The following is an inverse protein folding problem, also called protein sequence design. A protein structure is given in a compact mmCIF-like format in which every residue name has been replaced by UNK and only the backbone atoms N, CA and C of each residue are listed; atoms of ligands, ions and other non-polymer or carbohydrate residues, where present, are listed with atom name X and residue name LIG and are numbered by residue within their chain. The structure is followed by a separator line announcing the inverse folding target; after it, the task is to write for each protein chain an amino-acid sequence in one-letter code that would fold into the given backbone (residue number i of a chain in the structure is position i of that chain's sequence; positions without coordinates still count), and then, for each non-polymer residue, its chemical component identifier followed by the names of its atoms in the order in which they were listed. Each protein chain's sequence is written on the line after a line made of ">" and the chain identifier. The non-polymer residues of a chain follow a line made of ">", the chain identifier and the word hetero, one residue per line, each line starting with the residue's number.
data_IF_007263118185
#
_entry.id   IF_007263118185
#
_cell.length_a   1.000
_cell.length_b   1.000
_cell.length_c   1.000
_cell.angle_alpha   90.00
_cell.angle_beta   90.00
_cell.angle_gamma   90.00
#
_symmetry.space_group_name_H-M   'P 1'
#
loop_
_entity.id
_entity.type
_entity.pdbx_description
1 polymer ?
#
# COMPACT_ATOMS: atom_id res chain seq x y z
N UNK A 1 35.12 -5.01 55.62
CA UNK A 1 34.85 -4.51 54.84
C UNK A 1 33.35 -3.97 54.82
N UNK A 2 32.86 -3.29 55.34
CA UNK A 2 31.71 -2.89 55.34
C UNK A 2 30.58 -2.21 54.27
N UNK A 3 29.99 -3.05 53.84
CA UNK A 3 28.97 -2.52 52.54
C UNK A 3 27.61 -1.56 53.51
N UNK A 4 27.62 -0.73 53.33
CA UNK A 4 26.59 -0.10 53.38
C UNK A 4 25.33 -0.51 52.17
N UNK A 5 24.53 -0.79 52.76
CA UNK A 5 23.55 -1.44 51.55
C UNK A 5 22.22 -0.53 52.06
N UNK A 6 22.70 0.49 50.67
CA UNK A 6 21.28 1.36 50.31
C UNK A 6 19.72 0.82 50.61
N UNK A 7 18.71 1.51 50.76
CA UNK A 7 17.38 0.24 50.75
C UNK A 7 16.86 0.99 48.90
N UNK A 8 16.57 -0.04 48.70
CA UNK A 8 15.96 -0.17 47.42
C UNK A 8 14.42 0.10 47.27
N UNK A 9 14.66 1.07 47.16
CA UNK A 9 12.86 1.66 47.01
C UNK A 9 12.32 0.79 46.12
N UNK A 10 11.26 0.34 46.51
CA UNK A 10 10.29 -0.65 45.84
C UNK A 10 8.70 0.33 44.97
N UNK A 11 8.91 -0.37 44.17
CA UNK A 11 7.25 0.58 42.79
C UNK A 11 6.28 0.17 43.94
N UNK A 12 5.40 1.14 44.05
CA UNK A 12 3.92 1.09 44.50
C UNK A 12 3.12 0.60 43.37
N UNK A 13 1.91 -0.53 44.02
CA UNK A 13 0.72 -0.46 43.09
C UNK A 13 -0.05 0.74 42.76
N UNK A 14 0.34 1.36 43.76
CA UNK A 14 -0.79 2.82 42.97
C UNK A 14 0.15 3.29 42.08
N UNK A 15 1.77 3.91 42.25
CA UNK A 15 1.94 4.45 41.05
C UNK A 15 2.11 3.65 40.02
N UNK A 16 1.78 2.56 39.77
CA UNK A 16 1.65 1.74 38.54
C UNK A 16 0.50 2.05 37.67
N UNK A 17 -0.94 1.90 38.95
CA UNK A 17 -2.09 1.91 38.72
C UNK A 17 -2.35 3.67 37.73
N UNK A 18 -2.07 4.36 38.77
CA UNK A 18 -2.10 6.13 38.09
C UNK A 18 -1.66 6.03 36.47
N UNK A 19 -0.29 5.57 36.62
CA UNK A 19 0.34 5.48 35.19
C UNK A 19 -0.17 5.16 33.99
N UNK A 20 -0.87 3.63 34.18
CA UNK A 20 -1.76 3.07 33.36
C UNK A 20 -2.94 3.91 32.89
N UNK A 21 -3.78 4.54 34.12
CA UNK A 21 -4.46 5.67 33.73
C UNK A 21 -4.45 6.82 32.93
N UNK A 22 -2.71 7.61 33.63
CA UNK A 22 -2.79 8.61 32.30
C UNK A 22 -2.13 7.91 30.89
N UNK A 23 -1.74 6.77 30.64
CA UNK A 23 -0.99 6.15 29.54
C UNK A 23 -2.19 6.14 28.44
N UNK A 24 -3.79 5.83 29.07
CA UNK A 24 -5.25 5.40 28.65
C UNK A 24 -5.43 6.27 27.99
N UNK A 25 -5.62 7.63 28.61
CA UNK A 25 -5.69 8.95 28.77
C UNK A 25 -5.47 9.85 27.31
N UNK A 26 -4.00 9.85 27.74
CA UNK A 26 -3.13 10.16 26.42
C UNK A 26 -2.63 9.67 25.31
N UNK A 27 -3.16 7.97 24.85
CA UNK A 27 -3.12 7.48 24.01
C UNK A 27 -4.71 7.63 23.11
N UNK A 28 -5.24 8.27 23.83
CA UNK A 28 -7.17 8.35 22.82
C UNK A 28 -6.81 10.02 22.52
N UNK A 29 -6.09 10.67 23.43
CA UNK A 29 -6.01 12.17 22.89
C UNK A 29 -4.68 12.01 21.52
N UNK A 30 -3.95 11.48 21.64
CA UNK A 30 -3.23 11.33 20.36
C UNK A 30 -4.09 10.87 19.00
N UNK A 31 -4.26 9.67 19.11
CA UNK A 31 -5.84 9.26 18.42
C UNK A 31 -6.16 10.48 17.95
N UNK A 32 -7.09 11.12 18.29
CA UNK A 32 -8.05 12.39 17.97
C UNK A 32 -7.13 13.11 17.51
N UNK A 33 -6.25 13.19 17.96
CA UNK A 33 -5.41 14.92 16.98
C UNK A 33 -5.08 14.40 15.56
N UNK A 34 -5.13 13.23 15.21
CA UNK A 34 -4.33 12.53 14.13
C UNK A 34 -5.69 12.50 13.04
N UNK A 35 -6.98 12.44 13.35
CA UNK A 35 -7.97 12.35 12.31
C UNK A 35 -7.52 10.70 11.35
N UNK A 36 -7.66 10.03 11.89
CA UNK A 36 -7.43 8.81 11.38
C UNK A 36 -8.38 7.95 10.30
N UNK A 37 -9.03 8.71 9.98
CA UNK A 37 -10.26 8.53 8.89
C UNK A 37 -9.91 9.36 8.06
N UNK A 38 -9.50 10.50 7.96
CA UNK A 38 -9.25 11.10 7.10
C UNK A 38 -8.08 10.91 6.06
N UNK A 39 -7.05 9.93 6.86
CA UNK A 39 -5.65 9.67 6.47
C UNK A 39 -5.79 8.54 5.34
N UNK A 40 -6.99 7.75 6.05
CA UNK A 40 -7.28 6.14 5.16
C UNK A 40 -7.73 6.41 4.07
N UNK A 41 -8.74 7.86 4.00
CA UNK A 41 -9.27 8.57 2.63
C UNK A 41 -8.20 8.83 1.68
N UNK A 42 -7.57 10.01 2.56
CA UNK A 42 -5.94 10.46 1.39
C UNK A 42 -4.79 8.94 1.21
N UNK A 43 -4.90 8.46 1.62
CA UNK A 43 -4.26 7.12 1.30
C UNK A 43 -4.92 6.15 -0.11
N UNK A 44 -6.14 6.32 -0.02
CA UNK A 44 -7.31 5.49 -1.07
C UNK A 44 -6.69 6.11 -2.11
N UNK A 45 -6.91 7.27 -2.19
CA UNK A 45 -6.84 8.41 -3.15
C UNK A 45 -5.55 8.05 -3.73
N UNK A 46 -4.33 8.57 -3.26
CA UNK A 46 -3.48 8.12 -3.29
C UNK A 46 -2.95 6.83 -4.05
N UNK A 47 -3.34 5.91 -3.66
CA UNK A 47 -3.49 4.97 -4.13
C UNK A 47 -3.97 4.79 -5.35
N UNK A 48 -5.18 5.02 -5.97
CA UNK A 48 -6.18 5.51 -6.89
C UNK A 48 -5.00 6.48 -8.24
N UNK A 49 -4.63 7.32 -7.11
CA UNK A 49 -3.50 8.03 -8.49
C UNK A 49 -2.38 7.33 -9.11
N UNK A 50 -1.55 6.40 -7.88
CA UNK A 50 -0.44 5.51 -8.33
C UNK A 50 -1.09 4.48 -9.79
N UNK A 51 -2.43 4.38 -8.99
CA UNK A 51 -2.66 3.07 -10.39
C UNK A 51 -2.84 3.77 -11.64
N UNK A 52 -3.46 4.87 -11.50
CA UNK A 52 -3.94 5.31 -13.21
C UNK A 52 -2.56 5.54 -13.74
N UNK A 53 -1.33 6.18 -13.23
CA UNK A 53 0.05 6.88 -13.79
C UNK A 53 0.76 5.57 -14.18
N UNK A 54 0.54 4.40 -13.37
CA UNK A 54 0.92 2.87 -13.96
C UNK A 54 0.70 2.42 -15.24
N UNK A 55 -0.92 2.59 -14.92
CA UNK A 55 -1.49 2.84 -16.61
C UNK A 55 -1.60 3.29 -17.91
N UNK A 56 -1.11 4.67 -17.05
CA UNK A 56 -0.62 5.54 -18.27
C UNK A 56 0.83 5.14 -18.80
N UNK A 57 1.62 4.99 -18.00
CA UNK A 57 2.80 4.25 -18.31
C UNK A 57 2.80 3.29 -19.05
N UNK A 58 2.30 2.30 -18.79
CA UNK A 58 2.30 1.41 -19.17
C UNK A 58 1.90 1.49 -20.82
N UNK A 59 0.77 1.92 -20.98
CA UNK A 59 0.05 2.79 -22.43
C UNK A 59 1.48 3.56 -23.20
N UNK A 60 1.84 3.82 -22.45
CA UNK A 60 3.05 5.08 -23.08
C UNK A 60 4.18 4.37 -23.81
N UNK A 61 4.25 2.94 -22.72
CA UNK A 61 5.66 2.16 -23.46
C UNK A 61 4.92 1.56 -24.51
N UNK A 62 3.56 0.82 -24.13
CA UNK A 62 2.64 0.29 -25.64
C UNK A 62 3.21 1.35 -27.19
N UNK A 63 2.62 2.45 -26.77
CA UNK A 63 2.64 3.33 -28.08
C UNK A 63 4.50 3.29 -28.47
N UNK A 64 5.40 3.63 -27.72
CA UNK A 64 6.49 3.68 -28.23
C UNK A 64 7.16 2.07 -29.14
N UNK A 65 6.69 1.07 -28.50
CA UNK A 65 7.08 0.28 -28.61
C UNK A 65 6.07 -1.17 -30.10
N UNK A 66 4.75 -0.28 -30.51
CA UNK A 66 4.48 -0.55 -31.31
C UNK A 66 4.21 0.32 -32.34
N UNK A 67 5.17 1.22 -32.63
CA UNK A 67 5.19 2.00 -33.84
C UNK A 67 4.27 3.46 -34.54
N UNK A 68 3.64 3.79 -32.84
CA UNK A 68 2.81 4.72 -32.53
C UNK A 68 1.64 4.21 -32.87
N UNK A 69 1.04 2.78 -32.74
CA UNK A 69 -0.58 2.41 -32.29
C UNK A 69 -0.83 3.10 -30.84
N UNK A 70 -1.86 3.00 -30.60
CA UNK A 70 -2.53 2.64 -29.06
C UNK A 70 -3.05 1.25 -29.34
N UNK A 71 -3.15 1.14 -28.10
CA UNK A 71 -3.51 -0.45 -27.32
C UNK A 71 -5.36 -0.60 -28.21
N UNK A 72 -5.84 0.62 -28.38
CA UNK A 72 -7.52 0.37 -28.29
C UNK A 72 -7.43 -0.02 -30.29
N UNK A 73 -6.44 0.75 -30.89
CA UNK A 73 -5.90 0.85 -32.54
C UNK A 73 -5.70 -0.41 -32.77
N UNK A 74 -5.71 -1.58 -32.27
CA UNK A 74 -5.53 -3.21 -32.41
C UNK A 74 -6.92 -3.61 -32.25
N UNK A 75 -7.51 -3.58 -33.60
CA UNK A 75 -8.90 -4.82 -33.36
C UNK A 75 -8.36 -6.10 -33.07
N UNK A 76 -9.06 -7.38 -33.17
CA UNK A 76 -8.32 -8.72 -32.73
C UNK A 76 -7.75 -8.67 -34.22
N UNK A 77 -6.33 -8.10 -34.60
CA UNK A 77 -6.02 -8.70 -35.39
C UNK A 77 -5.15 -9.76 -35.30
N UNK A 78 -4.98 -11.27 -36.26
CA UNK A 78 -4.29 -12.33 -36.04
C UNK A 78 -2.97 -12.26 -35.58
N UNK A 79 -2.82 -12.95 -34.56
CA UNK A 79 -1.42 -13.25 -33.92
C UNK A 79 -1.34 -12.27 -32.57
N UNK A 80 -1.89 -11.06 -32.18
CA UNK A 80 -1.71 -10.38 -30.78
C UNK A 80 -2.47 -11.48 -29.94
N UNK A 81 -1.85 -12.05 -28.42
CA UNK A 81 -2.18 -12.46 -27.58
C UNK A 81 -2.76 -11.39 -27.03
N UNK A 82 -3.83 -11.47 -26.50
CA UNK A 82 -4.75 -10.34 -25.07
C UNK A 82 -4.11 -10.56 -23.63
N UNK A 83 -3.13 -10.56 -23.61
CA UNK A 83 -1.99 -10.67 -22.56
C UNK A 83 -3.10 -9.48 -21.24
N UNK A 84 -4.43 -10.05 -21.15
CA UNK A 84 -4.88 -8.92 -19.73
C UNK A 84 -5.59 -10.18 -18.20
N UNK A 85 -5.11 -11.49 -18.57
CA UNK A 85 -5.46 -12.40 -17.47
C UNK A 85 -4.39 -13.50 -17.75
N UNK A 86 -4.20 -13.83 -16.33
CA UNK A 86 -3.40 -15.40 -15.83
C UNK A 86 -3.67 -16.66 -16.66
N UNK A 87 -4.61 -16.44 -17.85
CA UNK A 87 -5.33 -17.32 -18.28
C UNK A 87 -4.36 -17.69 -19.58
N UNK A 88 -3.83 -19.28 -20.03
CA UNK A 88 -2.92 -19.10 -21.82
C UNK A 88 -4.16 -18.97 -22.26
N UNK A 89 -4.26 -17.79 -23.10
CA UNK A 89 -5.64 -17.14 -24.04
C UNK A 89 -4.38 -17.92 -24.90
N UNK A 90 -5.25 -19.05 -25.73
CA UNK A 90 -4.92 -19.63 -27.28
C UNK A 90 -3.84 -18.57 -28.22
N UNK A 91 -2.91 -18.08 -28.50
CA UNK A 91 -2.17 -18.00 -29.07
C UNK A 91 -2.10 -19.09 -30.46
N UNK A 92 -3.37 -18.33 -31.21
CA UNK A 92 -3.59 -18.73 -32.81
C UNK A 92 -2.24 -18.41 -33.42
N UNK A 93 -1.43 -19.26 -33.65
CA UNK A 93 -0.10 -19.00 -34.41
C UNK A 93 -1.13 -18.75 -35.83
N UNK A 94 -0.75 -17.39 -36.53
CA UNK A 94 -1.20 -17.47 -37.36
C UNK A 94 -0.84 -18.29 -38.90
N UNK A 95 -1.01 -19.64 -38.58
CA UNK A 95 -0.47 -20.98 -39.43
C UNK A 95 -2.15 -21.39 -40.04
N UNK A 96 -2.27 -20.41 -41.19
CA UNK A 96 -3.50 -20.78 -42.38
C UNK A 96 -2.86 -19.79 -43.22
N UNK A 97 -1.95 -20.89 -44.11
CA UNK A 97 -1.82 -20.47 -45.73
C UNK A 97 -0.81 -19.39 -45.76
#
# INVERSE_FOLDING_TARGET
>A
MNRNLLPKSGFTLIELLIVIAVIAILAVAVLSAINPVEQLAKANDSRKQADATQVLSAIQRYYTTTNGKWPWAVGPTQGACLYITTAPAACGDGSTA
#
